data_IF_821242361112
#
_entry.id   IF_821242361112
#
_cell.length_a   1.000
_cell.length_b   1.000
_cell.length_c   1.000
_cell.angle_alpha   90.00
_cell.angle_beta   90.00
_cell.angle_gamma   90.00
#
_symmetry.space_group_name_H-M   'P 1'
#
loop_
_entity.id
_entity.type
_entity.pdbx_description
1 polymer ?
#
# COMPACT_ATOMS: atom_id res chain seq x y z
N UNK A 1 7.01 5.98 -22.35
CA UNK A 1 6.46 4.82 -21.96
C UNK A 1 7.14 4.09 -20.49
N UNK A 2 6.40 3.14 -19.88
CA UNK A 2 6.58 2.91 -18.49
C UNK A 2 7.31 0.94 -18.55
N UNK A 3 8.64 0.94 -18.50
CA UNK A 3 9.28 -0.11 -18.64
C UNK A 3 9.25 -1.11 -17.15
N UNK A 4 8.82 -2.58 -17.20
CA UNK A 4 9.01 -3.05 -16.06
C UNK A 4 10.19 -4.38 -16.55
N UNK A 5 10.82 -4.61 -15.49
CA UNK A 5 11.99 -5.46 -14.80
C UNK A 5 11.68 -6.36 -13.75
N UNK A 6 11.00 -8.02 -14.48
CA UNK A 6 10.81 -8.64 -13.23
C UNK A 6 12.28 -9.48 -13.36
N UNK A 7 12.97 -9.75 -12.06
CA UNK A 7 14.00 -10.90 -11.48
C UNK A 7 13.40 -11.69 -10.78
N UNK A 8 13.75 -13.03 -11.57
CA UNK A 8 13.27 -14.23 -10.72
C UNK A 8 14.24 -14.92 -10.19
N UNK A 9 15.53 -13.98 -9.14
CA UNK A 9 16.53 -14.99 -8.72
C UNK A 9 18.02 -14.91 -9.95
N UNK A 10 18.04 -13.93 -11.06
CA UNK A 10 18.86 -13.52 -11.72
C UNK A 10 18.25 -14.11 -13.35
N UNK A 11 17.02 -14.47 -13.57
CA UNK A 11 16.28 -14.91 -14.58
C UNK A 11 15.63 -13.66 -14.81
N UNK A 12 16.25 -12.49 -15.59
CA UNK A 12 15.46 -11.03 -15.95
C UNK A 12 14.63 -10.73 -17.03
N UNK A 13 13.42 -10.49 -16.92
CA UNK A 13 12.91 -10.18 -18.02
C UNK A 13 12.72 -8.53 -18.25
N UNK A 14 12.50 -7.73 -19.35
CA UNK A 14 12.52 -6.57 -19.66
C UNK A 14 10.90 -6.27 -20.24
N UNK A 15 9.75 -6.06 -20.29
CA UNK A 15 8.61 -6.02 -20.17
C UNK A 15 8.09 -4.65 -20.62
N UNK A 16 7.54 -4.52 -21.33
CA UNK A 16 5.86 -3.53 -21.51
C UNK A 16 5.00 -3.20 -20.08
N UNK A 17 5.08 -2.24 -19.54
CA UNK A 17 4.23 -2.26 -18.08
C UNK A 17 2.91 -2.18 -18.39
N UNK A 18 2.56 -1.94 -19.22
CA UNK A 18 1.16 -1.99 -20.01
C UNK A 18 0.39 -2.81 -20.21
N UNK A 19 0.98 -3.44 -21.48
CA UNK A 19 0.87 -4.49 -22.34
C UNK A 19 1.24 -5.73 -21.60
N UNK A 20 2.20 -5.77 -20.94
CA UNK A 20 2.85 -6.74 -20.16
C UNK A 20 3.96 -7.77 -21.60
N UNK A 21 4.24 -7.19 -22.46
CA UNK A 21 4.40 -7.76 -23.88
C UNK A 21 6.17 -8.06 -23.06
N UNK A 22 7.20 -8.61 -23.69
CA UNK A 22 8.37 -8.40 -23.62
C UNK A 22 9.10 -7.40 -24.91
N UNK A 23 9.87 -6.16 -24.26
CA UNK A 23 10.33 -5.80 -24.90
C UNK A 23 11.97 -5.60 -24.97
N UNK A 24 12.51 -5.29 -26.33
CA UNK A 24 13.97 -5.43 -26.35
C UNK A 24 14.67 -3.48 -26.19
N UNK A 25 14.68 -3.21 -24.76
CA UNK A 25 15.00 -1.87 -24.33
C UNK A 25 16.29 -2.03 -23.54
N UNK A 26 16.80 -0.88 -24.40
CA UNK A 26 18.29 -0.68 -23.64
C UNK A 26 18.48 0.81 -23.29
N UNK A 27 19.36 1.02 -22.25
CA UNK A 27 19.53 1.91 -22.12
C UNK A 27 20.22 2.13 -20.48
N UNK A 28 21.20 3.24 -20.35
CA UNK A 28 21.86 3.39 -19.05
C UNK A 28 21.13 3.00 -17.52
N UNK A 29 20.15 3.52 -17.61
CA UNK A 29 18.82 3.63 -16.41
C UNK A 29 18.30 1.73 -16.37
N UNK A 30 17.95 1.57 -17.64
CA UNK A 30 17.83 -0.03 -17.74
C UNK A 30 19.34 -0.77 -16.98
N UNK A 31 19.88 -0.58 -17.78
CA UNK A 31 20.95 -1.69 -17.28
C UNK A 31 21.26 -0.92 -15.47
N UNK A 32 21.27 -0.10 -14.98
CA UNK A 32 21.40 0.26 -13.90
C UNK A 32 20.50 -0.44 -13.03
N UNK A 33 18.84 0.12 -13.22
CA UNK A 33 18.16 -1.32 -12.72
C UNK A 33 18.01 -2.50 -12.97
N UNK A 34 19.01 -3.21 -13.61
CA UNK A 34 19.26 -4.40 -13.67
C UNK A 34 20.17 -4.92 -12.90
N UNK A 35 21.50 -4.15 -12.54
CA UNK A 35 22.52 -4.81 -11.81
C UNK A 35 22.06 -4.33 -10.34
N UNK A 36 21.22 -3.44 -9.84
CA UNK A 36 20.90 -3.28 -8.81
C UNK A 36 19.39 -4.72 -8.47
N UNK A 37 19.24 -4.94 -9.07
CA UNK A 37 17.85 -6.33 -9.00
C UNK A 37 18.68 -7.56 -8.78
N UNK A 38 19.80 -7.14 -9.67
CA UNK A 38 20.91 -8.83 -9.62
C UNK A 38 21.23 -9.00 -8.25
N UNK A 39 21.99 -7.75 -7.43
CA UNK A 39 22.40 -7.63 -6.89
C UNK A 39 21.87 -7.86 -4.99
N UNK A 40 20.24 -7.93 -5.35
CA UNK A 40 19.68 -7.28 -4.10
C UNK A 40 18.51 -8.42 -4.24
N UNK A 41 18.82 -9.60 -4.48
CA UNK A 41 17.18 -10.38 -4.47
C UNK A 41 16.57 -10.50 -3.02
N UNK A 42 15.07 -10.42 -3.61
CA UNK A 42 14.51 -10.23 -2.25
C UNK A 42 14.68 -11.70 -1.38
N UNK A 43 14.54 -11.45 -0.54
CA UNK A 43 14.55 -12.38 0.75
C UNK A 43 13.22 -13.14 1.27
N UNK A 44 12.30 -12.84 0.93
CA UNK A 44 10.98 -13.07 1.41
C UNK A 44 9.87 -12.30 2.37
N UNK A 45 8.38 -11.86 2.61
CA UNK A 45 7.72 -11.52 3.51
C UNK A 45 8.03 -11.49 4.98
N UNK A 46 8.26 -12.29 5.49
CA UNK A 46 8.64 -12.62 6.80
C UNK A 46 9.74 -13.11 7.05
N UNK A 47 10.78 -12.48 6.16
CA UNK A 47 12.19 -12.78 6.43
C UNK A 47 12.83 -11.89 7.19
N UNK A 48 13.55 -11.92 8.16
CA UNK A 48 14.18 -11.14 9.19
C UNK A 48 14.87 -10.15 8.00
N UNK A 49 15.40 -10.41 7.12
CA UNK A 49 16.66 -9.13 6.20
C UNK A 49 15.53 -8.73 5.43
N UNK A 50 14.22 -8.74 5.25
CA UNK A 50 13.26 -8.20 4.25
C UNK A 50 13.18 -6.41 3.87
N UNK A 51 12.93 -6.00 5.39
CA UNK A 51 13.52 -4.66 5.85
C UNK A 51 14.78 -4.16 5.43
N UNK A 52 16.02 -4.83 6.05
CA UNK A 52 16.93 -4.07 5.55
C UNK A 52 17.27 -5.00 4.00
N UNK A 53 16.74 -5.29 3.30
CA UNK A 53 16.71 -5.34 1.73
C UNK A 53 16.30 -4.25 1.10
N UNK A 54 15.22 -3.63 1.51
CA UNK A 54 14.94 -2.13 1.15
C UNK A 54 15.45 -0.86 0.93
N UNK A 55 16.38 -1.23 2.44
CA UNK A 55 17.67 0.30 2.51
C UNK A 55 18.64 -0.24 1.51
N UNK A 56 19.05 -1.70 1.48
CA UNK A 56 20.47 -1.98 1.03
C UNK A 56 19.97 -1.92 -0.74
N UNK A 57 18.92 -2.09 -1.29
CA UNK A 57 18.76 -1.53 -2.41
C UNK A 57 18.72 0.16 -2.55
N UNK A 58 17.68 0.38 -1.93
CA UNK A 58 17.63 2.03 -1.76
C UNK A 58 19.28 2.90 -1.51
N UNK A 59 20.18 2.43 -0.87
CA UNK A 59 21.53 2.76 -1.04
C UNK A 59 22.14 2.37 -2.78
N UNK A 60 22.14 1.42 -2.76
CA UNK A 60 22.58 1.49 -4.44
C UNK A 60 21.76 2.30 -5.15
N UNK A 61 20.74 2.65 -5.19
CA UNK A 61 20.09 3.04 -6.07
C UNK A 61 20.39 4.99 -6.11
N UNK A 62 20.61 4.75 -4.53
CA UNK A 62 21.01 6.44 -4.04
C UNK A 62 22.54 6.54 -4.68
N UNK A 63 23.56 5.48 -4.85
CA UNK A 63 25.09 5.72 -5.15
C UNK A 63 24.86 5.78 -6.63
N UNK A 64 24.00 5.57 -6.96
CA UNK A 64 24.14 5.44 -9.19
C UNK A 64 22.72 6.54 -9.74
N UNK A 65 21.55 6.72 -8.92
CA UNK A 65 21.03 7.15 -9.78
C UNK A 65 20.63 9.31 -9.39
N UNK A 66 21.30 9.10 -7.68
CA UNK A 66 21.45 9.98 -6.88
C UNK A 66 19.80 11.09 -7.38
N UNK A 67 19.00 9.97 -6.39
CA UNK A 67 17.60 10.76 -6.58
C UNK A 67 17.86 11.90 -5.35
N UNK A 68 16.77 13.13 -5.38
CA UNK A 68 16.39 13.86 -4.25
C UNK A 68 15.31 13.41 -3.20
N UNK A 69 14.54 12.46 -3.90
CA UNK A 69 13.50 11.95 -2.84
C UNK A 69 13.44 10.97 -3.00
N UNK A 70 13.09 10.13 -2.01
CA UNK A 70 12.86 8.39 -1.76
C UNK A 70 11.75 8.04 -0.83
N UNK A 71 11.22 7.18 -1.60
CA UNK A 71 10.00 6.70 -0.63
C UNK A 71 10.32 4.99 -0.46
N UNK A 72 10.23 5.04 0.92
CA UNK A 72 10.65 3.35 1.66
C UNK A 72 9.05 2.97 1.93
N UNK A 73 8.72 1.60 1.93
CA UNK A 73 8.31 0.95 2.65
C UNK A 73 8.65 -0.49 3.56
N UNK A 74 8.51 -0.70 4.67
CA UNK A 74 9.04 -1.51 5.58
C UNK A 74 8.17 -2.11 6.00
N UNK A 75 7.59 -3.16 5.68
CA UNK A 75 6.64 -4.12 6.23
C UNK A 75 6.48 -5.09 6.57
N UNK A 76 7.90 -5.95 6.65
CA UNK A 76 7.84 -6.96 7.37
C UNK A 76 7.24 -7.43 8.78
N UNK A 77 7.32 -6.93 9.44
CA UNK A 77 6.35 -6.50 10.66
C UNK A 77 4.94 -6.61 10.27
N UNK A 78 4.21 -6.09 9.67
CA UNK A 78 3.22 -6.41 9.09
C UNK A 78 2.52 -7.45 9.29
N UNK A 79 3.38 -8.29 8.06
CA UNK A 79 3.25 -9.67 7.43
C UNK A 79 3.51 -11.03 8.42
N UNK A 80 4.93 -10.71 9.11
CA UNK A 80 5.13 -11.44 10.60
C UNK A 80 3.39 -11.18 11.28
N UNK A 81 3.36 -10.21 11.83
CA UNK A 81 1.84 -9.79 12.59
C UNK A 81 0.87 -10.76 12.35
N UNK A 82 0.43 -10.04 11.06
CA UNK A 82 -0.83 -10.66 10.38
C UNK A 82 -0.97 -11.80 10.54
N UNK A 83 0.38 -13.03 10.15
CA UNK A 83 -0.15 -13.97 10.58
C UNK A 83 0.61 -15.31 11.03
N UNK A 84 1.48 -14.56 11.88
CA UNK A 84 2.37 -15.36 12.91
C UNK A 84 1.64 -15.24 14.68
N UNK A 85 1.27 -15.65 15.32
CA UNK A 85 1.14 -15.40 16.84
C UNK A 85 2.17 -15.24 17.53
N UNK A 86 2.62 -14.08 18.08
CA UNK A 86 3.65 -13.74 18.30
C UNK A 86 3.78 -12.98 20.10
N UNK A 87 4.61 -13.09 20.80
CA UNK A 87 4.57 -12.82 22.34
C UNK A 87 4.66 -10.92 22.03
N UNK A 88 4.19 -10.07 23.27
CA UNK A 88 4.46 -8.51 23.31
C UNK A 88 6.25 -8.51 23.08
N UNK A 89 7.25 -9.61 23.74
CA UNK A 89 8.46 -9.22 23.56
C UNK A 89 9.00 -9.26 22.03
N UNK A 90 8.69 -10.41 21.56
CA UNK A 90 8.83 -10.72 20.46
C UNK A 90 8.46 -9.33 18.97
N UNK A 91 7.27 -9.05 19.66
CA UNK A 91 6.75 -8.12 18.69
C UNK A 91 7.35 -6.25 18.94
N UNK A 92 7.60 -6.55 20.52
CA UNK A 92 8.75 -4.95 20.52
C UNK A 92 9.86 -5.33 20.02
N UNK A 93 10.60 -6.45 20.33
CA UNK A 93 11.95 -6.59 19.51
C UNK A 93 11.77 -6.31 18.01
N UNK A 94 11.00 -6.66 17.17
CA UNK A 94 10.49 -6.60 15.66
C UNK A 94 10.17 -5.46 15.63
N UNK A 95 9.33 -4.50 16.15
CA UNK A 95 9.25 -3.22 15.98
C UNK A 95 10.67 -2.00 16.56
N UNK A 96 11.28 -2.40 17.09
CA UNK A 96 12.87 -1.93 17.52
C UNK A 96 13.94 -1.98 16.31
N UNK A 97 13.53 -3.44 15.62
CA UNK A 97 14.93 -3.37 14.43
C UNK A 97 14.39 -2.92 13.51
N UNK A 98 13.38 -2.68 13.00
CA UNK A 98 12.71 -1.48 11.99
C UNK A 98 12.95 -0.46 12.50
N UNK A 99 12.93 0.34 13.10
CA UNK A 99 13.21 1.52 13.28
C UNK A 99 14.59 1.61 13.57
N UNK A 100 15.78 0.89 14.25
CA UNK A 100 17.35 1.03 13.98
C UNK A 100 17.56 1.01 12.53
N UNK A 101 16.93 -0.35 11.54
CA UNK A 101 16.98 -0.59 10.07
C UNK A 101 16.90 1.68 9.41
N UNK A 102 15.12 1.82 9.82
CA UNK A 102 15.22 2.99 9.36
C UNK A 102 16.01 4.37 9.66
N UNK A 103 16.80 4.25 11.14
CA UNK A 103 17.71 5.11 11.74
C UNK A 103 19.10 4.93 11.26
N UNK A 104 19.34 3.23 10.25
CA UNK A 104 20.53 3.03 9.66
C UNK A 104 20.77 3.19 8.27
N UNK A 105 19.51 3.52 7.85
CA UNK A 105 18.94 4.44 6.80
C UNK A 105 19.47 5.82 6.77
N UNK A 106 18.81 6.63 7.46
CA UNK A 106 18.74 7.81 7.32
C UNK A 106 20.09 8.44 7.93
N UNK A 107 21.43 7.77 8.70
CA UNK A 107 22.45 8.46 9.32
C UNK A 107 23.15 7.88 7.72
N UNK A 108 23.25 6.77 7.26
CA UNK A 108 24.36 6.53 6.04
C UNK A 108 23.83 7.24 4.62
N UNK A 109 22.55 7.52 4.34
CA UNK A 109 22.11 8.52 3.43
C UNK A 109 22.17 9.79 3.30
N UNK A 110 22.10 10.50 5.01
CA UNK A 110 21.94 11.53 5.07
C UNK A 110 20.65 12.48 4.46
N UNK A 111 19.53 11.68 4.33
CA UNK A 111 17.99 11.95 4.07
C UNK A 111 17.52 12.83 4.78
N UNK A 112 16.80 13.69 5.18
CA UNK A 112 16.13 14.52 6.26
C UNK A 112 14.77 13.04 6.29
N UNK A 113 14.29 12.81 7.02
CA UNK A 113 12.84 12.10 7.46
C UNK A 113 12.34 12.72 7.24
N UNK A 114 10.69 12.22 6.90
CA UNK A 114 9.53 11.75 7.06
C UNK A 114 9.05 10.73 7.50
N UNK A 115 8.25 10.34 8.66
CA UNK A 115 7.98 9.11 8.99
C UNK A 115 6.64 8.75 9.18
N UNK A 116 5.84 7.76 8.75
CA UNK A 116 4.51 7.46 9.21
C UNK A 116 4.42 6.26 9.62
N UNK A 117 3.75 5.67 10.75
CA UNK A 117 3.37 4.08 10.87
C UNK A 117 1.74 4.28 10.42
N UNK A 118 1.72 2.81 9.55
CA UNK A 118 0.22 3.11 9.49
C UNK A 118 -1.03 2.31 9.98
N UNK A 119 -0.67 2.49 11.28
CA UNK A 119 -1.57 2.27 12.23
C UNK A 119 -1.47 0.71 13.06
N UNK A 120 -2.31 0.61 14.21
CA UNK A 120 -1.94 -0.72 14.84
C UNK A 120 -2.82 -1.66 14.42
N UNK A 121 -2.36 -3.00 15.12
CA UNK A 121 -3.24 -4.22 14.62
C UNK A 121 -3.93 -4.83 16.03
N UNK A 122 -5.03 -5.56 15.73
CA UNK A 122 -5.48 -6.12 17.05
C UNK A 122 -5.94 -7.63 16.65
N UNK A 123 -6.19 -8.56 17.40
CA UNK A 123 -6.51 -10.09 17.14
C UNK A 123 -7.68 -9.92 16.28
N UNK A 124 -7.63 -11.05 15.53
CA UNK A 124 -8.92 -11.47 15.03
C UNK A 124 -9.49 -12.45 16.24
N UNK A 125 -10.83 -11.80 16.48
CA UNK A 125 -11.93 -12.79 16.89
C UNK A 125 -12.99 -13.32 16.24
N UNK A 126 -12.80 -13.35 15.15
CA UNK A 126 -13.78 -13.99 14.24
C UNK A 126 -14.20 -13.65 12.98
N UNK A 127 -15.12 -14.01 12.14
CA UNK A 127 -15.56 -13.64 11.09
C UNK A 127 -17.21 -13.71 11.01
N UNK A 128 -17.70 -12.33 10.08
CA UNK A 128 -18.59 -12.45 9.48
C UNK A 128 -19.07 -13.16 8.37
N UNK A 129 -19.95 -14.42 8.37
CA UNK A 129 -20.34 -14.95 7.22
C UNK A 129 -21.30 -14.54 6.32
N UNK A 130 -20.81 -14.01 5.35
CA UNK A 130 -21.56 -13.17 4.37
C UNK A 130 -22.09 -14.17 2.78
N UNK A 131 -21.67 -15.60 2.81
CA UNK A 131 -21.28 -16.50 1.68
C UNK A 131 -22.74 -16.87 1.12
N UNK A 132 -23.88 -16.63 2.17
CA UNK A 132 -24.99 -17.39 2.59
C UNK A 132 -26.00 -16.33 1.88
N UNK A 133 -26.14 -14.80 1.90
CA UNK A 133 -26.80 -13.91 0.92
C UNK A 133 -27.40 -14.19 -0.30
N UNK A 134 -28.61 -14.18 -0.81
CA UNK A 134 -29.32 -14.15 -2.10
C UNK A 134 -28.10 -12.87 -2.76
N UNK A 135 -27.73 -11.57 -1.72
CA UNK A 135 -27.32 -10.67 -2.96
C UNK A 135 -25.29 -10.85 -2.71
N UNK A 136 -24.54 -10.44 -3.55
CA UNK A 136 -23.09 -10.46 -3.64
C UNK A 136 -22.97 -9.75 -2.39
N UNK A 137 -21.61 -10.11 -1.53
CA UNK A 137 -20.91 -9.95 -0.91
C UNK A 137 -19.42 -9.79 -1.30
N UNK A 138 -18.32 -8.76 -1.51
CA UNK A 138 -17.33 -8.95 -1.89
C UNK A 138 -15.95 -8.08 -0.62
N UNK A 139 -15.01 -9.02 -0.38
CA UNK A 139 -13.81 -8.07 0.34
C UNK A 139 -12.74 -8.64 -0.27
N UNK A 140 -11.88 -7.66 -0.68
CA UNK A 140 -10.13 -8.13 -0.64
C UNK A 140 -9.94 -8.34 0.24
N UNK A 141 -9.11 -9.50 0.62
CA UNK A 141 -8.55 -9.69 1.55
C UNK A 141 -7.48 -8.92 2.08
N UNK A 142 -6.77 -8.25 1.61
CA UNK A 142 -6.10 -6.76 2.14
C UNK A 142 -6.95 -6.03 2.92
N UNK A 143 -8.50 -5.94 2.40
CA UNK A 143 -9.05 -4.97 3.60
C UNK A 143 -9.45 -6.23 4.51
N UNK A 144 -10.04 -5.97 6.04
CA UNK A 144 -10.43 -6.85 7.30
C UNK A 144 -12.08 -5.72 7.63
N UNK A 145 -11.99 -4.65 7.43
CA UNK A 145 -13.37 -3.92 8.14
C UNK A 145 -14.08 -3.25 7.27
N UNK A 146 -14.08 -3.60 5.55
CA UNK A 146 -14.81 -3.10 4.84
C UNK A 146 -15.23 -4.36 3.83
N UNK A 147 -16.52 -4.37 3.09
CA UNK A 147 -17.00 -5.64 2.82
C UNK A 147 -17.81 -4.74 1.73
N UNK A 148 -18.18 -4.82 0.59
CA UNK A 148 -18.86 -4.36 -0.74
C UNK A 148 -20.22 -5.22 -0.84
N UNK A 149 -21.27 -4.38 -0.60
CA UNK A 149 -22.78 -5.59 -1.10
C UNK A 149 -23.32 -5.28 -2.51
N UNK A 150 -23.59 -6.10 -3.01
CA UNK A 150 -24.63 -6.08 -4.20
C UNK A 150 -25.72 -6.34 -4.50
N UNK A 151 -26.47 -5.96 -5.15
CA UNK A 151 -28.09 -6.59 -5.27
C UNK A 151 -28.92 -7.26 -3.63
N UNK A 152 -28.62 -6.72 -2.54
CA UNK A 152 -29.36 -7.59 -1.64
C UNK A 152 -30.59 -7.76 -1.72
N UNK A 153 -30.99 -8.83 -1.11
CA UNK A 153 -32.71 -9.26 -1.14
C UNK A 153 -33.04 -8.34 0.21
N UNK A 154 -34.35 -7.76 0.58
CA UNK A 154 -34.95 -7.83 1.78
C UNK A 154 -34.49 -8.38 2.91
N UNK A 155 -34.48 -9.45 2.61
CA UNK A 155 -34.56 -10.60 3.93
C UNK A 155 -33.08 -10.48 4.33
N UNK A 156 -31.69 -10.23 3.01
CA UNK A 156 -30.34 -10.42 3.72
C UNK A 156 -29.86 -9.10 3.97
N UNK A 157 -30.94 -7.54 3.45
CA UNK A 157 -30.74 -6.28 4.67
C UNK A 157 -31.39 -6.84 6.10
N UNK A 158 -32.64 -7.46 6.34
CA UNK A 158 -32.82 -7.69 7.51
C UNK A 158 -32.18 -8.21 8.68
N UNK A 159 -31.44 -9.65 8.13
CA UNK A 159 -30.21 -10.01 8.93
C UNK A 159 -28.89 -9.46 9.24
N UNK A 160 -28.49 -8.45 8.22
CA UNK A 160 -26.94 -7.75 8.43
C UNK A 160 -27.39 -6.53 9.01
N UNK A 161 -28.42 -6.08 9.08
CA UNK A 161 -28.78 -5.00 9.83
C UNK A 161 -29.13 -5.56 11.48
N UNK A 162 -29.42 -6.73 11.92
CA UNK A 162 -29.35 -6.99 12.96
C UNK A 162 -28.47 -8.08 13.22
N UNK A 163 -27.31 -8.04 12.66
CA UNK A 163 -25.53 -9.18 12.83
C UNK A 163 -24.97 -8.13 13.91
N UNK A 164 -24.96 -8.94 14.88
CA UNK A 164 -23.93 -8.33 16.10
C UNK A 164 -22.78 -7.61 15.88
N UNK A 165 -21.67 -8.07 14.65
CA UNK A 165 -20.80 -7.92 14.78
C UNK A 165 -20.34 -7.07 13.13
N UNK A 166 -21.73 -6.55 12.37
CA UNK A 166 -21.77 -5.30 11.43
C UNK A 166 -21.60 -4.36 12.78
N UNK A 167 -20.94 -3.24 12.17
CA UNK A 167 -20.88 -1.83 12.94
C UNK A 167 -21.95 -1.03 12.09
N UNK A 168 -21.96 -0.83 10.95
CA UNK A 168 -22.88 -0.12 10.05
C UNK A 168 -22.53 -0.47 8.45
N UNK A 169 -23.75 -0.59 7.70
CA UNK A 169 -24.08 -0.31 6.48
C UNK A 169 -24.23 0.96 5.81
N UNK A 170 -23.38 0.93 5.04
CA UNK A 170 -23.23 2.69 4.17
C UNK A 170 -23.77 2.77 2.67
N UNK A 171 -24.60 3.59 2.34
CA UNK A 171 -25.19 3.62 1.09
C UNK A 171 -24.28 3.89 0.23
N UNK A 172 -24.23 3.68 -1.34
CA UNK A 172 -23.16 4.16 -2.58
C UNK A 172 -23.49 5.85 -2.21
N UNK A 173 -24.58 6.64 -2.06
CA UNK A 173 -24.48 7.89 -1.97
C UNK A 173 -23.78 8.61 -1.08
N UNK A 174 -23.92 7.89 0.49
CA UNK A 174 -23.11 8.24 1.47
C UNK A 174 -21.62 8.15 1.23
N UNK A 175 -21.02 7.39 0.76
CA UNK A 175 -19.94 7.24 0.39
C UNK A 175 -19.82 8.16 -1.50
N UNK A 176 -20.11 8.25 -1.80
CA UNK A 176 -19.97 8.77 -3.50
C UNK A 176 -19.58 10.43 -2.47
N UNK A 177 -20.97 10.61 -1.85
CA UNK A 177 -20.74 12.38 -0.78
C UNK A 177 -19.69 12.46 -0.02
N UNK A 178 -18.60 11.73 0.49
CA UNK A 178 -18.15 11.33 1.51
C UNK A 178 -16.49 11.94 0.95
N UNK A 179 -16.14 11.04 -0.35
CA UNK A 179 -15.59 11.51 -1.13
C UNK A 179 -15.14 12.27 -2.68
N UNK A 180 -16.57 12.89 -2.64
CA UNK A 180 -17.04 14.31 -3.71
C UNK A 180 -16.34 13.35 -5.07
N UNK A 181 -17.22 12.16 -5.43
CA UNK A 181 -17.04 11.40 -6.33
C UNK A 181 -18.13 11.49 -7.53
N UNK A 182 -17.59 11.51 -8.88
CA UNK A 182 -17.85 11.50 -9.82
C UNK A 182 -19.13 10.67 -10.35
N UNK A 183 -20.29 11.04 -11.11
CA UNK A 183 -21.06 9.47 -11.50
C UNK A 183 -19.79 8.23 -12.42
N UNK A 184 -19.23 8.40 -13.14
CA UNK A 184 -18.18 7.46 -13.55
C UNK A 184 -17.66 6.36 -12.60
N UNK A 185 -16.90 6.98 -11.55
CA UNK A 185 -16.43 6.30 -10.44
C UNK A 185 -17.61 5.54 -9.19
N UNK A 186 -18.81 6.51 -9.40
CA UNK A 186 -20.05 5.83 -9.07
C UNK A 186 -20.66 4.53 -9.55
N UNK A 187 -19.95 4.39 -10.66
CA UNK A 187 -20.39 2.71 -11.48
C UNK A 187 -19.15 1.94 -10.41
N UNK A 188 -18.09 2.13 -10.14
CA UNK A 188 -17.59 0.99 -9.43
C UNK A 188 -17.66 0.74 -8.05
N UNK A 189 -18.32 1.07 -7.45
CA UNK A 189 -18.99 1.20 -6.11
C UNK A 189 -20.25 0.13 -6.01
N UNK A 190 -19.96 -0.70 -4.80
CA UNK A 190 -21.24 -1.33 -4.05
C UNK A 190 -22.38 -0.45 -4.01
N UNK A 191 -24.14 -1.23 -3.43
CA UNK A 191 -24.92 -0.40 -3.69
C UNK A 191 -24.78 0.18 -2.22
N UNK A 192 -23.99 -1.01 -1.25
CA UNK A 192 -23.86 -0.51 0.02
C UNK A 192 -22.35 -0.99 -0.01
N UNK A 193 -21.58 -0.28 1.36
CA UNK A 193 -20.52 -0.90 2.45
C UNK A 193 -20.47 -1.58 3.54
N UNK A 194 -20.50 -2.27 3.61
CA UNK A 194 -20.38 -2.99 5.04
C UNK A 194 -19.45 -2.80 6.08
N UNK A 195 -19.48 -1.82 6.89
CA UNK A 195 -18.43 -2.53 7.86
C UNK A 195 -18.79 -3.06 9.60
N UNK A 196 -17.44 -3.89 9.68
CA UNK A 196 -16.82 -4.85 10.74
C UNK A 196 -16.87 -3.83 11.98
N UNK A 197 -17.15 -4.46 12.83
CA UNK A 197 -16.69 -3.66 14.12
C UNK A 197 -15.51 -4.46 14.58
N UNK A 198 -14.78 -4.13 15.37
CA UNK A 198 -13.17 -4.15 15.65
C UNK A 198 -12.85 -5.66 15.78
N UNK A 199 -12.17 -5.95 15.69
CA UNK A 199 -11.62 -8.24 15.64
C UNK A 199 -12.09 -8.52 15.01
N UNK A 200 -13.25 -8.03 13.91
CA UNK A 200 -14.15 -9.27 13.08
C UNK A 200 -13.51 -8.72 11.28
N UNK A 201 -13.68 -9.80 10.83
CA UNK A 201 -13.34 -9.51 9.53
C UNK A 201 -14.68 -10.12 8.51
N UNK A 202 -14.72 -9.95 7.30
CA UNK A 202 -16.15 -10.30 6.29
C UNK A 202 -15.32 -11.66 5.77
N UNK A 203 -16.06 -12.81 5.79
CA UNK A 203 -15.53 -14.13 4.63
C UNK A 203 -16.75 -14.28 3.68
N UNK A 204 -16.18 -13.49 2.85
CA UNK A 204 -16.91 -13.64 1.36
C UNK A 204 -16.19 -14.85 0.41
N UNK A 205 -17.40 -14.63 -0.39
CA UNK A 205 -16.63 -15.76 -1.65
C UNK A 205 -15.46 -15.78 -1.98
N UNK A 206 -14.17 -16.15 -1.81
CA UNK A 206 -13.01 -15.03 -2.52
C UNK A 206 -11.92 -16.48 -2.53
N UNK A 207 -10.76 -16.70 -3.14
CA UNK A 207 -9.54 -17.44 -3.00
C UNK A 207 -9.24 -17.95 -1.78
N UNK A 208 -8.57 -18.92 -1.59
CA UNK A 208 -8.42 -19.76 -0.16
C UNK A 208 -6.96 -18.83 0.02
N UNK A 209 -6.72 -18.00 0.80
CA UNK A 209 -5.74 -17.54 1.70
C UNK A 209 -5.84 -17.61 3.12
N UNK A 210 -4.82 -17.36 3.23
CA UNK A 210 -4.09 -17.52 5.53
C UNK A 210 -4.54 -16.81 5.92
N UNK A 211 -5.25 -18.05 6.79
CA UNK A 211 -6.26 -16.75 7.98
C UNK A 211 -5.42 -15.94 8.85
N UNK A 212 -5.68 -14.32 8.80
CA UNK A 212 -5.04 -13.67 9.69
C UNK A 212 -4.92 -14.06 10.79
N UNK A 213 -3.74 -13.82 11.75
CA UNK A 213 -4.48 -14.01 13.26
C UNK A 213 -4.28 -12.44 13.89
N UNK A 214 -3.94 -11.38 13.25
CA UNK A 214 -4.13 -9.95 13.53
C UNK A 214 -4.65 -9.25 11.99
N UNK A 215 -5.45 -8.48 12.76
CA UNK A 215 -5.93 -7.52 11.09
C UNK A 215 -5.62 -6.25 12.20
N UNK A 216 -5.94 -4.84 10.72
CA UNK A 216 -5.36 -3.21 11.25
C UNK A 216 -6.78 -3.24 12.35
N UNK A 217 -6.55 -2.41 13.83
CA UNK A 217 -6.85 -1.41 14.44
C UNK A 217 -8.20 -0.48 13.45
N UNK A 218 -9.04 -0.14 14.41
CA UNK A 218 -9.55 1.22 14.20
C UNK A 218 -8.73 2.24 14.04
N UNK A 219 -8.39 2.45 12.73
CA UNK A 219 -6.93 3.56 12.74
C UNK A 219 -7.21 4.67 12.41
N UNK A 220 -8.01 5.49 13.46
CA UNK A 220 -8.59 6.82 12.81
C UNK A 220 -7.35 8.12 12.68
N UNK A 221 -6.25 7.54 13.42
CA UNK A 221 -5.34 8.22 13.61
C UNK A 221 -3.68 7.55 13.92
N UNK A 222 -2.90 7.90 13.16
CA UNK A 222 -1.78 6.99 12.86
C UNK A 222 -0.53 7.82 13.29
N UNK A 223 0.81 7.32 13.71
CA UNK A 223 1.57 8.18 14.23
C UNK A 223 2.30 8.83 12.95
N UNK A 224 2.67 9.87 13.10
CA UNK A 224 3.16 10.83 11.92
C UNK A 224 4.75 11.42 12.86
N UNK A 225 6.04 11.31 12.04
CA UNK A 225 7.30 11.79 12.36
C UNK A 225 7.73 12.76 11.50
N UNK A 226 7.22 13.87 11.44
CA UNK A 226 7.73 15.21 11.10
C UNK A 226 8.50 16.62 11.38
N UNK A 227 9.82 16.72 11.80
CA UNK A 227 10.48 17.35 12.76
C UNK A 227 9.75 18.89 12.02
N UNK A 228 9.82 20.07 13.02
CA UNK A 228 9.35 20.76 12.40
C UNK A 228 8.44 21.53 11.91
N UNK A 229 7.02 20.11 11.69
CA UNK A 229 6.09 20.55 11.12
C UNK A 229 4.91 20.08 12.16
N UNK A 230 3.83 20.62 11.83
CA UNK A 230 2.43 20.30 12.29
C UNK A 230 1.44 19.82 11.03
N UNK A 231 0.95 18.11 11.13
CA UNK A 231 0.57 17.81 10.02
C UNK A 231 -1.35 16.96 10.87
N UNK A 232 -2.22 17.78 10.70
CA UNK A 232 -3.46 17.17 11.17
C UNK A 232 -4.23 15.50 10.51
N UNK A 233 -3.72 15.76 9.35
CA UNK A 233 -4.12 14.65 8.65
C UNK A 233 -3.21 14.17 7.45
N UNK A 234 -3.46 12.93 7.18
CA UNK A 234 -2.61 12.66 6.11
C UNK A 234 -2.20 12.68 4.61
N UNK A 235 -3.05 13.67 4.88
CA UNK A 235 -3.50 14.65 3.47
C UNK A 235 -2.72 15.85 2.96
N UNK A 236 -2.32 16.38 4.23
CA UNK A 236 -0.99 17.37 4.70
C UNK A 236 0.02 16.87 4.22
N UNK A 237 0.58 15.77 4.37
CA UNK A 237 2.11 15.02 4.26
C UNK A 237 2.45 15.50 2.91
N UNK A 238 1.97 15.43 1.59
CA UNK A 238 2.25 15.74 0.58
C UNK A 238 2.58 17.45 0.68
N UNK A 239 2.25 18.40 1.50
CA UNK A 239 2.40 19.68 1.54
C UNK A 239 3.97 19.78 1.96
N UNK A 240 4.08 19.26 3.14
CA UNK A 240 5.69 19.33 4.10
C UNK A 240 6.52 18.71 3.03
N UNK A 241 6.43 17.75 2.22
CA UNK A 241 6.97 17.09 1.30
C UNK A 241 7.61 18.12 0.19
N UNK A 242 6.62 18.69 -0.14
CA UNK A 242 6.69 19.67 -1.26
C UNK A 242 7.68 21.00 -0.50
N UNK A 243 7.79 21.49 0.50
CA UNK A 243 8.20 21.98 1.54
C UNK A 243 9.99 21.60 1.62
N UNK A 244 10.17 20.53 2.35
CA UNK A 244 11.13 20.22 2.14
C UNK A 244 11.95 20.27 1.02
N UNK A 245 10.89 19.15 0.37
CA UNK A 245 12.34 19.17 -0.99
C UNK A 245 12.65 20.36 -1.82
N UNK A 246 12.44 20.86 -1.50
CA UNK A 246 12.46 22.78 -1.91
C UNK A 246 14.24 23.32 -1.29
N UNK A 247 14.56 22.47 -0.35
CA UNK A 247 16.04 22.91 0.43
C UNK A 247 16.70 21.62 0.51
N UNK A 248 16.29 20.17 0.99
CA UNK A 248 17.11 19.28 1.31
C UNK A 248 16.50 17.77 0.63
N UNK A 249 17.39 16.93 0.62
CA UNK A 249 16.99 15.28 0.18
C UNK A 249 16.07 14.28 1.37
N UNK A 250 14.93 14.03 0.75
CA UNK A 250 13.65 13.76 1.36
C UNK A 250 13.66 12.20 1.72
N UNK A 251 13.67 11.44 2.41
CA UNK A 251 12.97 10.02 2.64
C UNK A 251 11.75 10.44 3.39
N UNK A 252 10.65 9.87 2.37
CA UNK A 252 9.07 9.53 2.90
C UNK A 252 9.36 7.49 3.14
N UNK A 253 9.37 7.35 4.49
CA UNK A 253 8.95 6.39 5.12
C UNK A 253 7.86 5.70 6.11
N UNK A 254 7.13 4.83 5.07
CA UNK A 254 6.08 4.10 5.57
C UNK A 254 6.52 2.56 6.28
N UNK A 255 5.95 2.68 8.15
CA UNK A 255 6.45 1.90 8.77
C UNK A 255 4.73 0.91 8.62
N UNK A 256 4.76 -0.18 8.33
CA UNK A 256 3.64 -0.67 8.05
C UNK A 256 3.06 -1.63 9.48
N UNK A 257 1.67 -1.13 9.50
CA UNK A 257 1.35 -2.17 11.27
C UNK A 257 2.11 -1.32 12.57
N UNK A 258 2.19 -0.36 12.54
CA UNK A 258 2.82 0.44 13.85
C UNK A 258 1.95 1.73 13.97
N UNK A 259 1.55 1.41 15.12
CA UNK A 259 0.30 2.47 15.32
C UNK A 259 0.75 3.52 16.65
N UNK A 260 -0.06 4.30 17.25
CA UNK A 260 0.80 5.25 18.54
C UNK A 260 1.40 4.70 18.83
N UNK A 261 1.00 3.79 19.59
CA UNK A 261 1.50 3.52 21.49
C UNK A 261 2.99 2.50 21.01
N UNK A 262 3.24 2.05 19.93
CA UNK A 262 4.31 1.31 19.60
C UNK A 262 5.24 2.22 18.36
N UNK A 263 5.34 3.67 17.97
CA UNK A 263 5.90 4.09 16.89
C UNK A 263 7.46 4.93 17.87
N UNK A 264 8.42 4.14 17.71
CA UNK A 264 9.92 4.61 18.25
C UNK A 264 10.14 6.09 18.44
N UNK A 265 9.66 6.98 17.27
CA UNK A 265 10.66 7.97 16.84
C UNK A 265 9.39 9.33 17.70
N UNK A 266 10.06 10.44 17.68
CA UNK A 266 9.31 11.62 18.00
C UNK A 266 7.93 11.75 17.22
N UNK A 267 7.07 11.84 17.19
CA UNK A 267 6.08 11.57 16.56
C UNK A 267 4.53 12.42 17.20
N UNK A 268 3.70 12.89 16.49
CA UNK A 268 2.57 13.08 16.46
C UNK A 268 1.05 12.76 16.27
N UNK A 269 0.23 12.14 16.57
CA UNK A 269 -1.16 11.91 16.19
C UNK A 269 -1.38 12.86 14.43
N UNK A 270 -1.89 11.95 13.58
CA UNK A 270 -2.31 12.11 12.52
C UNK A 270 -3.57 11.53 11.91
N UNK A 271 -4.26 12.34 11.48
CA UNK A 271 -5.62 11.82 11.01
C UNK A 271 -5.30 10.98 9.75
N UNK A 272 -6.19 9.88 9.93
CA UNK A 272 -5.88 8.61 8.70
C UNK A 272 -7.40 8.47 8.38
N UNK A 273 -8.63 9.49 8.45
CA UNK A 273 -9.71 9.55 8.24
C UNK A 273 -10.62 10.51 7.78
N UNK A 274 -11.40 10.30 7.36
CA UNK A 274 -12.84 10.90 7.25
C UNK A 274 -13.63 10.74 7.34
N UNK A 275 -14.72 11.20 8.38
CA UNK A 275 -15.75 10.90 8.77
C UNK A 275 -15.93 9.70 9.40
N UNK A 276 -16.41 8.70 9.57
CA UNK A 276 -16.47 7.70 9.80
C UNK A 276 -16.02 6.52 9.04
N UNK A 277 -14.80 7.23 7.82
CA UNK A 277 -13.88 6.20 7.12
C UNK A 277 -12.53 6.23 7.56
N UNK A 278 -11.89 5.60 7.74
CA UNK A 278 -10.42 5.24 7.82
C UNK A 278 -9.89 4.47 7.31
N UNK A 279 -8.26 5.02 6.60
CA UNK A 279 -7.43 3.81 5.86
C UNK A 279 -7.18 2.64 6.47
N UNK A 280 -7.24 1.32 6.20
CA UNK A 280 -5.92 0.31 6.70
C UNK A 280 -5.51 0.75 5.34
N UNK A 281 -3.89 -0.68 5.96
CA UNK A 281 -2.48 -0.19 5.65
C UNK A 281 -2.82 -0.72 3.94
N UNK A 282 -2.58 0.65 2.74
CA UNK A 282 -3.41 -0.14 1.84
C UNK A 282 -3.20 0.99 0.49
N UNK A 283 -3.19 0.46 -0.80
CA UNK A 283 -3.15 1.51 -1.31
C UNK A 283 -3.56 3.11 -1.36
N UNK A 284 -4.83 2.91 -0.83
CA UNK A 284 -5.31 3.84 -0.50
C UNK A 284 -4.62 5.17 0.14
N UNK A 285 -4.57 4.50 1.30
CA UNK A 285 -3.72 5.15 2.37
C UNK A 285 -2.52 5.84 1.64
N UNK A 286 -1.49 5.52 1.21
CA UNK A 286 -0.41 5.40 0.49
C UNK A 286 -1.02 6.28 -0.80
N UNK A 287 -1.81 5.97 -1.38
CA UNK A 287 -2.28 7.29 -2.43
C UNK A 287 -2.84 8.62 -1.94
N UNK A 288 -3.27 8.43 -1.10
CA UNK A 288 -4.01 9.73 0.01
C UNK A 288 -2.38 10.65 0.61
N UNK A 289 -1.63 9.84 1.11
CA UNK A 289 -0.67 10.51 1.44
C UNK A 289 0.06 11.49 0.47
N UNK A 290 0.50 10.88 -0.70
CA UNK A 290 1.02 10.99 -1.89
C UNK A 290 0.37 11.60 -2.98
N UNK A 291 -0.63 11.74 -2.50
CA UNK A 291 -1.51 13.38 -3.82
C UNK A 291 -1.90 14.06 -2.75
N UNK A 292 -1.86 13.85 -1.46
CA UNK A 292 -2.53 15.11 -0.76
C UNK A 292 -4.06 15.32 -0.72
N UNK A 293 -4.69 14.19 -1.09
CA UNK A 293 -6.54 14.22 -1.36
C UNK A 293 -6.47 12.93 -1.34
N UNK A 294 -8.29 12.78 -0.41
CA UNK A 294 -8.59 11.60 -0.67
C UNK A 294 -8.84 10.68 -1.77
N UNK A 295 -8.49 9.71 -1.71
CA UNK A 295 -8.25 8.89 -2.98
C UNK A 295 -8.77 7.20 -2.95
N UNK A 296 -9.70 7.55 -2.23
CA UNK A 296 -10.45 6.25 -2.00
C UNK A 296 -11.01 5.55 -3.40
N UNK A 297 -11.60 6.69 -3.81
CA UNK A 297 -12.74 6.15 -5.06
C UNK A 297 -12.17 5.84 -6.39
N UNK A 298 -10.49 5.81 -6.81
CA UNK A 298 -10.20 5.32 -7.94
C UNK A 298 -9.96 3.97 -7.28
N UNK A 299 -9.58 3.46 -6.25
CA UNK A 299 -9.37 1.97 -5.93
C UNK A 299 -10.08 1.84 -4.61
N UNK A 300 -11.36 1.72 -4.90
CA UNK A 300 -12.14 1.32 -3.72
C UNK A 300 -11.89 0.19 -2.91
N UNK A 301 -10.63 -0.08 -2.21
CA UNK A 301 -10.29 -1.06 -1.56
C UNK A 301 -11.00 -1.74 -0.42
N UNK A 302 -11.23 -2.50 -0.18
CA UNK A 302 -12.20 -3.18 0.75
C UNK A 302 -13.81 -3.35 -0.09
N UNK A 303 -14.22 -2.39 -0.51
CA UNK A 303 -15.53 -2.36 -1.62
C UNK A 303 -15.69 -3.78 -2.36
N UNK A 304 -14.05 -4.24 -2.96
CA UNK A 304 -14.37 -5.58 -3.34
C UNK A 304 -14.52 -5.57 -4.83
N UNK A 305 -14.30 -4.82 -5.75
CA UNK A 305 -14.35 -4.68 -7.23
C UNK A 305 -15.11 -5.87 -7.76
N UNK A 306 -16.50 -6.04 -7.81
CA UNK A 306 -17.16 -6.99 -8.77
C UNK A 306 -16.55 -7.93 -9.84
N UNK A 307 -16.28 -6.71 -10.08
CA UNK A 307 -15.48 -6.54 -11.72
C UNK A 307 -14.02 -6.42 -11.69
N UNK A 308 -13.45 -7.33 -10.79
CA UNK A 308 -12.18 -7.78 -10.95
C UNK A 308 -11.34 -8.28 -12.47
N UNK A 309 -12.32 -8.50 -12.75
CA UNK A 309 -12.35 -9.31 -14.39
C UNK A 309 -13.14 -8.48 -15.41
N UNK A 310 -13.87 -7.42 -14.78
CA UNK A 310 -14.52 -6.19 -16.35
C UNK A 310 -14.23 -6.63 -17.55
N UNK A 311 -15.15 -6.90 -18.80
CA UNK A 311 -15.17 -7.21 -20.10
C UNK A 311 -14.27 -7.17 -20.79
N UNK A 312 -12.80 -6.52 -20.42
CA UNK A 312 -11.49 -6.61 -21.23
C UNK A 312 -11.15 -8.05 -21.46
N UNK A 313 -11.32 -9.13 -20.89
CA UNK A 313 -10.73 -10.36 -21.18
C UNK A 313 -9.34 -10.54 -20.33
N UNK A 314 -8.57 -11.39 -21.67
CA UNK A 314 -7.32 -11.31 -21.65
C UNK A 314 -6.34 -10.47 -21.84
N UNK A 315 -7.31 -8.93 -21.81
CA UNK A 315 -6.59 -7.49 -22.73
C UNK A 315 -6.34 -6.60 -21.35
N UNK A 316 -5.88 -7.38 -20.53
CA UNK A 316 -5.79 -6.47 -19.24
C UNK A 316 -4.69 -5.19 -19.32
N UNK A 317 -4.77 -3.91 -19.05
CA UNK A 317 -3.64 -3.46 -18.98
C UNK A 317 -3.22 -3.13 -17.66
N UNK A 318 -2.09 -3.58 -17.57
CA UNK A 318 -1.27 -3.46 -16.55
C UNK A 318 -1.06 -4.69 -15.68
N UNK A 319 -0.73 -5.51 -16.23
CA UNK A 319 -0.96 -7.28 -15.56
C UNK A 319 0.15 -7.47 -14.84
N UNK A 320 1.13 -6.64 -13.97
CA UNK A 320 1.80 -6.25 -12.92
C UNK A 320 1.35 -5.47 -11.90
N UNK A 321 0.19 -4.85 -12.07
CA UNK A 321 -0.15 -4.12 -11.09
C UNK A 321 -1.90 -4.00 -10.66
N UNK A 322 -1.86 -5.34 -10.04
CA UNK A 322 -2.60 -5.74 -9.14
C UNK A 322 -4.31 -5.30 -9.67
N UNK A 323 -4.77 -4.34 -9.48
CA UNK A 323 -6.04 -4.27 -9.51
C UNK A 323 -5.98 -2.60 -10.10
N UNK A 324 -4.99 -1.93 -10.41
CA UNK A 324 -4.28 -1.11 -11.13
C UNK A 324 -4.64 -1.14 -12.84
N UNK A 325 -5.61 -0.21 -13.23
CA UNK A 325 -6.11 0.00 -14.17
C UNK A 325 -5.25 0.74 -15.37
N UNK A 326 -5.14 1.93 -14.37
CA UNK A 326 -3.63 3.55 -15.34
C UNK A 326 -2.91 3.69 -13.99
N UNK A 327 -1.86 4.37 -14.07
CA UNK A 327 -0.93 4.79 -13.49
C UNK A 327 -1.72 5.97 -12.86
N UNK A 328 -2.12 6.27 -11.21
CA UNK A 328 -2.52 7.29 -10.48
C UNK A 328 -2.02 8.36 -10.79
N UNK A 329 -2.71 9.12 -11.30
CA UNK A 329 -2.56 10.99 -11.56
C UNK A 329 -2.41 11.88 -10.26
N UNK A 330 -1.39 12.62 -10.74
CA UNK A 330 -1.00 13.53 -9.21
C UNK A 330 -0.39 13.03 -8.31
N UNK A 331 0.03 11.80 -8.31
CA UNK A 331 0.79 11.11 -6.93
C UNK A 331 2.47 12.42 -6.85
N UNK A 332 2.73 12.89 -5.63
CA UNK A 332 3.92 14.01 -5.81
C UNK A 332 4.83 14.09 -6.58
N UNK A 333 5.43 12.26 -6.43
CA UNK A 333 6.63 12.01 -7.07
C UNK A 333 6.31 12.04 -8.87
N UNK A 334 5.17 11.78 -9.45
CA UNK A 334 5.19 11.92 -10.96
C UNK A 334 5.46 13.37 -11.56
N UNK A 335 4.75 14.32 -10.27
CA UNK A 335 5.13 15.87 -10.54
C UNK A 335 6.30 16.64 -10.45
N UNK A 336 7.44 15.43 -9.58
CA UNK A 336 8.42 16.36 -8.35
C UNK A 336 9.86 16.49 -9.97
N UNK A 337 10.28 17.42 -10.64
CA UNK A 337 10.82 17.54 -11.13
C UNK A 337 12.73 16.88 -11.22
N UNK A 338 12.79 16.66 -9.84
CA UNK A 338 14.28 16.16 -9.11
C UNK A 338 14.04 14.30 -9.28
N UNK A 339 14.77 13.95 -9.54
CA UNK A 339 15.18 12.32 -9.49
C UNK A 339 14.34 11.73 -7.87
N UNK A 340 13.73 10.70 -7.99
CA UNK A 340 13.06 10.53 -7.43
C UNK A 340 13.01 8.70 -7.41
N UNK A 341 12.64 7.85 -6.21
CA UNK A 341 13.10 6.41 -5.98
C UNK A 341 11.78 5.66 -5.38
N UNK A 342 11.15 4.46 -5.64
CA UNK A 342 10.56 4.05 -4.19
C UNK A 342 10.85 2.68 -4.08
N UNK A 343 11.26 2.43 -2.96
CA UNK A 343 11.84 0.88 -2.53
C UNK A 343 10.97 0.11 -1.56
N UNK A 344 10.17 -1.01 -1.74
CA UNK A 344 9.34 -1.45 -0.82
C UNK A 344 9.24 -3.01 -0.84
N UNK A 345 9.40 -3.32 0.47
CA UNK A 345 8.86 -4.93 0.67
C UNK A 345 7.33 -5.29 0.99
N UNK A 346 6.68 -4.56 -0.37
CA UNK A 346 5.25 -4.52 -0.32
C UNK A 346 4.69 -4.77 -1.55
N UNK A 347 4.22 -5.55 -2.48
CA UNK A 347 4.11 -6.21 -3.41
C UNK A 347 3.29 -5.44 -3.99
N UNK A 348 3.16 -5.18 -5.86
CA UNK A 348 2.27 -5.35 -6.69
C UNK A 348 1.62 -3.67 -6.38
N UNK A 349 2.18 -2.80 -6.03
CA UNK A 349 1.53 -1.39 -5.93
C UNK A 349 2.59 -0.25 -5.78
N UNK A 350 3.68 -0.15 -5.17
CA UNK A 350 4.71 0.68 -5.38
C UNK A 350 5.01 1.48 -6.10
N UNK A 351 5.06 0.90 -7.69
CA UNK A 351 4.97 1.51 -8.55
C UNK A 351 4.05 2.48 -9.33
N UNK A 352 2.67 2.01 -8.51
CA UNK A 352 1.20 2.66 -8.74
C UNK A 352 1.46 3.64 -7.79
N UNK A 353 1.54 4.12 -6.71
CA UNK A 353 1.64 4.50 -5.56
C UNK A 353 1.84 6.17 -5.32
N UNK A 354 3.61 5.62 -5.96
CA UNK A 354 4.59 6.99 -5.62
C UNK A 354 4.63 8.21 -6.75
N UNK A 355 4.32 7.19 -7.79
CA UNK A 355 4.98 8.45 -9.17
C UNK A 355 6.16 8.31 -9.40
N UNK A 356 6.80 7.71 -8.40
CA UNK A 356 8.43 7.94 -8.75
C UNK A 356 8.93 7.68 -10.36
N UNK A 357 10.40 8.15 -10.23
CA UNK A 357 11.19 7.80 -11.70
C UNK A 357 11.41 5.97 -11.93
N UNK A 358 11.60 5.63 -10.56
CA UNK A 358 12.41 3.92 -10.38
C UNK A 358 11.79 3.57 -9.21
N UNK A 359 11.07 2.84 -9.16
CA UNK A 359 10.48 1.82 -8.18
C UNK A 359 10.85 0.35 -8.21
N UNK A 360 11.39 -0.13 -7.11
CA UNK A 360 11.54 -1.06 -6.84
C UNK A 360 10.77 -2.21 -5.66
N UNK A 361 10.73 -3.28 -5.87
CA UNK A 361 9.21 -3.76 -4.83
C UNK A 361 9.87 -5.37 -5.01
N UNK A 362 9.48 -5.73 -3.82
CA UNK A 362 9.22 -7.22 -3.90
C UNK A 362 8.78 -7.75 -4.58
N UNK A 363 8.28 -8.87 -5.58
CA UNK A 363 7.17 -9.35 -6.25
C UNK A 363 7.00 -10.88 -5.68
N UNK A 364 6.17 -10.92 -4.69
CA UNK A 364 5.10 -11.59 -3.90
C UNK A 364 3.73 -11.60 -3.96
N UNK A 365 3.46 -13.09 -4.34
CA UNK A 365 1.67 -13.29 -4.21
C UNK A 365 1.59 -13.94 -2.72
N UNK A 366 0.42 -13.33 -2.21
CA UNK A 366 0.02 -14.03 -0.84
C UNK A 366 0.90 -15.02 -0.25
N UNK A 367 2.24 -14.37 -0.05
CA UNK A 367 3.92 -14.70 0.77
C UNK A 367 4.68 -15.42 0.32
N UNK A 368 4.01 -15.47 -1.69
CA UNK A 368 5.54 -16.03 -1.87
C UNK A 368 5.77 -15.76 -3.01
N UNK A 369 7.50 -15.79 -2.71
CA UNK A 369 8.23 -15.56 -2.71
C UNK A 369 8.90 -15.40 -4.32
N UNK A 370 8.03 -14.48 -5.02
CA UNK A 370 8.52 -14.82 -6.82
C UNK A 370 9.66 -13.81 -7.29
N UNK A 371 10.23 -13.30 -6.56
CA UNK A 371 11.86 -12.82 -6.81
C UNK A 371 11.14 -11.16 -6.55
N UNK A 372 11.48 -10.09 -7.28
CA UNK A 372 11.79 -8.53 -7.40
C UNK A 372 11.44 -8.42 -8.78
N UNK A 373 10.82 -7.08 -8.30
CA UNK A 373 10.29 -6.30 -9.59
C UNK A 373 10.86 -4.61 -9.74
N UNK A 374 11.37 -4.48 -10.78
CA UNK A 374 11.40 -2.59 -11.29
C UNK A 374 10.60 -2.12 -11.64
N UNK A 375 10.12 -0.93 -12.25
CA UNK A 375 9.88 -0.38 -12.99
C UNK A 375 10.06 1.61 -13.57
N UNK A 376 10.09 1.61 -14.34
CA UNK A 376 11.17 2.81 -14.83
C UNK A 376 9.69 3.82 -15.53
N UNK A 377 9.25 4.63 -14.70
CA UNK A 377 8.47 5.38 -15.44
C UNK A 377 9.13 6.73 -16.09
N UNK A 378 10.16 7.00 -15.70
CA UNK A 378 11.19 7.90 -16.35
C UNK A 378 12.31 7.87 -16.41
N UNK A 379 12.43 7.25 -17.78
CA UNK A 379 14.34 7.17 -18.10
C UNK A 379 14.94 8.50 -18.78
N UNK A 380 14.25 9.36 -18.63
CA UNK A 380 14.65 11.13 -19.45
C UNK A 380 15.62 11.62 -18.56
N UNK A 381 15.30 11.37 -17.23
CA UNK A 381 16.48 12.15 -15.84
C UNK A 381 17.59 11.78 -15.74
N UNK A 382 17.97 10.68 -16.95
CA UNK A 382 19.08 10.04 -16.11
C UNK A 382 20.80 11.53 -17.15
#
# INVERSE_FOLDING_TARGET
>A
MSIAIVDARGWQNTLDLKTGEKIDAAGPVIKLVKDVLQRHPYPGDTDPGSNRWVSDTAFDLIDRYAPRFVFLTYAAQYFSGRYTPMSKETRARMISDVFLEAERFINRSGFAAIAVGTGDMTPLLGFIDVTRLDGLAVCTHWSTRYAGLYGPSPDDMKILEEHPHIEKIVSQEEVVRLFDGTPEQTLRLPEYLMLAREGYAFKTISDAMRIPVMIPSLNFNVPLHAPGHTVEAITGIRQILEEDLSEKNVALIAIEGVGLDEFLWPHRPCRNSTEWYYYEPGEAQYLTIVSGRHRFLDYPTGSGYKYFNGAEGAARSYPFSGHFKSIPEGAFASTFPGKSIAVGNKSMFMHMVTGADLSVECFARNLYNQGTMAVIHRADKL
#
